data_IF_159873850009
#
_entry.id   IF_159873850009
#
_cell.length_a   1.000
_cell.length_b   1.000
_cell.length_c   1.000
_cell.angle_alpha   90.00
_cell.angle_beta   90.00
_cell.angle_gamma   90.00
#
_symmetry.space_group_name_H-M   'P 1'
#
loop_
_entity.id
_entity.type
_entity.pdbx_description
1 polymer ?
#
# COMPACT_ATOMS: atom_id res chain seq x y z
N UNK A 1 0.99 -23.11 5.73
CA UNK A 1 0.59 -22.93 3.88
C UNK A 1 -1.29 -22.63 4.15
N UNK A 2 -1.59 -21.62 5.09
CA UNK A 2 -2.78 -21.19 5.50
C UNK A 2 -3.22 -19.49 4.71
N UNK A 3 -2.30 -18.91 3.46
CA UNK A 3 -2.58 -17.67 3.01
C UNK A 3 -2.90 -18.85 1.42
N UNK A 4 -3.09 -19.63 0.84
CA UNK A 4 -3.81 -20.21 -0.60
C UNK A 4 -4.99 -20.25 -0.78
N UNK A 5 -5.88 -19.85 0.44
CA UNK A 5 -7.45 -20.33 0.36
C UNK A 5 -8.25 -18.90 -0.08
N UNK A 6 -7.32 -17.72 -0.12
CA UNK A 6 -8.10 -16.13 -0.66
C UNK A 6 -7.52 -16.49 -2.44
N UNK A 7 -8.49 -16.89 -3.50
CA UNK A 7 -8.33 -16.09 -4.49
C UNK A 7 -8.89 -14.90 -4.77
N UNK A 8 -7.99 -14.30 -4.54
CA UNK A 8 -8.45 -12.83 -5.11
C UNK A 8 -8.65 -12.16 -6.37
N UNK A 9 -9.55 -11.73 -7.50
CA UNK A 9 -9.87 -11.46 -8.34
C UNK A 9 -9.06 -9.97 -8.58
N UNK A 10 -8.36 -9.80 -9.35
CA UNK A 10 -7.87 -8.33 -9.99
C UNK A 10 -9.03 -7.83 -10.13
N UNK A 11 -9.07 -6.41 -9.38
CA UNK A 11 -10.35 -5.62 -9.80
C UNK A 11 -10.02 -4.64 -11.14
N UNK A 12 -10.68 -4.20 -12.33
CA UNK A 12 -10.57 -3.69 -13.66
C UNK A 12 -10.59 -2.63 -13.13
N UNK A 13 -9.62 -1.56 -13.48
CA UNK A 13 -9.49 0.04 -13.05
C UNK A 13 -10.34 0.78 -13.95
N UNK A 14 -11.56 1.31 -13.27
CA UNK A 14 -12.64 1.83 -13.95
C UNK A 14 -12.15 3.25 -14.59
N UNK A 15 -11.14 4.25 -13.64
CA UNK A 15 -10.79 5.11 -14.00
C UNK A 15 -9.42 5.26 -13.86
N UNK A 16 -8.19 5.29 -14.82
CA UNK A 16 -7.03 6.02 -14.62
C UNK A 16 -6.98 7.26 -14.39
N UNK A 17 -5.99 7.38 -12.74
CA UNK A 17 -5.82 8.82 -12.86
C UNK A 17 -4.10 9.15 -11.93
N UNK A 18 -3.95 10.06 -11.98
CA UNK A 18 -2.83 10.49 -12.08
C UNK A 18 -2.08 11.86 -11.22
N UNK A 19 -0.79 12.45 -10.81
CA UNK A 19 -1.19 13.55 -9.94
C UNK A 19 -1.82 14.56 -10.20
N UNK A 20 -1.89 15.08 -11.65
CA UNK A 20 -2.53 16.00 -12.11
C UNK A 20 -4.15 15.67 -12.09
N UNK A 21 -4.50 14.84 -11.57
CA UNK A 21 -6.08 14.68 -11.63
C UNK A 21 -6.74 15.28 -10.36
N UNK A 22 -7.77 15.93 -10.88
CA UNK A 22 -8.84 16.73 -10.04
C UNK A 22 -10.30 16.00 -9.61
N UNK A 23 -10.84 16.23 -8.86
CA UNK A 23 -12.34 16.28 -8.79
C UNK A 23 -13.45 16.69 -9.11
N UNK A 24 -13.43 17.35 -10.16
CA UNK A 24 -14.43 18.77 -10.84
C UNK A 24 -15.70 17.35 -11.47
N UNK A 25 -15.16 16.63 -11.73
CA UNK A 25 -16.12 16.00 -12.80
C UNK A 25 -17.38 15.38 -11.97
N UNK A 26 -16.86 15.05 -10.60
CA UNK A 26 -17.50 14.59 -9.40
C UNK A 26 -18.44 15.80 -8.81
N UNK A 27 -18.40 17.01 -8.97
CA UNK A 27 -18.65 18.04 -8.61
C UNK A 27 -17.89 18.37 -7.48
N UNK A 28 -16.69 18.49 -6.85
CA UNK A 28 -15.86 18.61 -5.89
C UNK A 28 -14.63 19.31 -6.40
N UNK A 29 -14.34 20.39 -5.48
CA UNK A 29 -13.39 21.86 -5.60
C UNK A 29 -12.37 20.64 -4.87
N UNK A 30 -11.48 19.69 -5.93
CA UNK A 30 -10.34 19.44 -4.75
C UNK A 30 -9.34 18.09 -5.95
N UNK A 31 -8.21 17.61 -5.22
CA UNK A 31 -7.49 16.99 -6.20
C UNK A 31 -7.06 15.58 -5.67
N UNK A 32 -6.54 14.78 -6.58
CA UNK A 32 -6.26 13.33 -6.04
C UNK A 32 -4.80 13.87 -5.45
N UNK A 33 -4.24 12.87 -4.91
CA UNK A 33 -2.52 13.15 -4.32
C UNK A 33 -2.37 11.62 -4.57
N UNK A 34 -1.27 11.08 -5.19
CA UNK A 34 -0.67 9.55 -5.43
C UNK A 34 0.21 9.45 -3.58
N UNK A 35 0.06 8.40 -3.08
CA UNK A 35 0.53 8.43 -1.72
C UNK A 35 0.90 7.09 -1.65
N UNK A 36 1.72 6.24 -2.66
CA UNK A 36 2.24 5.23 -2.51
C UNK A 36 3.07 4.38 -1.10
N UNK A 37 3.15 3.46 -1.21
CA UNK A 37 4.16 2.81 0.19
C UNK A 37 3.19 2.09 0.63
N UNK A 38 2.04 2.29 1.50
CA UNK A 38 0.90 1.62 2.07
C UNK A 38 0.55 0.29 0.68
N UNK A 39 0.67 0.61 -0.47
CA UNK A 39 0.52 -0.05 -1.98
C UNK A 39 1.25 1.19 -2.90
N UNK A 40 1.34 0.78 -4.29
CA UNK A 40 2.15 0.85 -5.14
C UNK A 40 0.80 1.86 -5.25
N UNK A 41 -0.48 1.64 -6.09
CA UNK A 41 -1.81 2.28 -5.91
C UNK A 41 -2.29 3.60 -5.18
N UNK A 42 -1.98 3.43 -4.07
CA UNK A 42 -2.75 4.25 -2.86
C UNK A 42 -2.89 5.84 -3.28
N UNK A 43 -3.48 6.53 -2.95
CA UNK A 43 -4.19 7.62 -2.95
C UNK A 43 -4.60 7.84 -1.64
N UNK A 44 -4.72 9.54 -1.96
CA UNK A 44 -5.40 10.18 -0.96
C UNK A 44 -6.22 11.09 -1.76
N UNK A 45 -7.05 11.99 -1.34
CA UNK A 45 -8.52 13.39 -1.63
C UNK A 45 -7.95 14.25 -0.84
N UNK A 46 -7.84 15.36 -1.56
CA UNK A 46 -7.60 16.79 -0.69
C UNK A 46 -9.21 17.67 -1.20
N UNK A 47 -9.85 18.15 -0.21
CA UNK A 47 -10.55 19.32 -0.82
C UNK A 47 -9.91 20.85 -0.51
N UNK A 48 -10.31 21.63 -1.67
CA UNK A 48 -9.73 22.69 -1.35
C UNK A 48 -10.51 23.53 -0.41
N UNK A 49 -11.34 23.89 -0.45
CA UNK A 49 -12.25 24.87 0.47
C UNK A 49 -11.70 24.63 2.29
N UNK A 50 -12.40 23.33 2.11
CA UNK A 50 -12.20 22.50 3.65
C UNK A 50 -10.80 22.21 4.18
N UNK A 51 -9.84 22.74 3.15
CA UNK A 51 -8.71 21.81 3.12
C UNK A 51 -8.37 20.34 4.47
N UNK A 52 -9.16 19.45 4.04
CA UNK A 52 -9.88 17.77 4.28
C UNK A 52 -8.75 17.12 3.25
N UNK A 53 -7.92 16.38 3.94
CA UNK A 53 -7.57 15.15 3.42
C UNK A 53 -8.11 13.73 3.56
N UNK A 54 -8.58 13.09 2.74
CA UNK A 54 -8.98 12.26 3.09
C UNK A 54 -7.65 10.83 2.48
N UNK A 55 -7.00 9.89 3.42
CA UNK A 55 -5.85 9.67 3.02
C UNK A 55 -5.61 8.27 3.25
N UNK A 56 -6.91 7.49 3.45
CA UNK A 56 -6.91 6.17 3.41
C UNK A 56 -6.24 5.17 4.17
N UNK A 57 -5.76 4.18 4.30
CA UNK A 57 -4.56 3.65 5.04
C UNK A 57 -3.06 4.33 5.06
N UNK A 58 -2.96 5.34 4.31
CA UNK A 58 -1.73 6.08 4.90
C UNK A 58 -1.35 5.86 6.05
N UNK A 59 -2.26 6.52 6.87
CA UNK A 59 -1.79 6.67 8.03
C UNK A 59 -3.45 5.83 9.06
N UNK A 60 -3.44 5.69 10.39
CA UNK A 60 -4.13 5.07 10.98
C UNK A 60 -4.20 5.60 12.03
N UNK A 61 -5.32 6.10 12.87
CA UNK A 61 -5.61 6.51 14.10
C UNK A 61 -5.34 5.38 15.80
N UNK A 62 -4.26 5.49 16.17
CA UNK A 62 -4.35 4.95 17.11
C UNK A 62 -3.83 5.88 18.56
N UNK A 63 -4.76 5.51 19.78
CA UNK A 63 -4.31 5.95 20.59
C UNK A 63 -4.88 7.53 20.54
N UNK A 64 -6.03 7.97 19.93
CA UNK A 64 -5.76 9.52 19.50
C UNK A 64 -4.90 10.26 18.92
N UNK A 65 -4.01 9.43 17.98
CA UNK A 65 -2.54 9.92 17.52
C UNK A 65 -2.50 9.02 16.08
N UNK A 66 -2.04 9.53 14.67
CA UNK A 66 -1.88 9.07 13.52
C UNK A 66 -0.44 8.38 13.77
N UNK A 67 -0.91 7.58 13.08
CA UNK A 67 0.15 6.51 13.50
C UNK A 67 0.62 5.53 11.84
N UNK A 68 1.99 5.11 11.40
CA UNK A 68 1.88 4.45 10.17
C UNK A 68 1.06 2.90 10.45
N UNK A 69 0.56 2.17 9.41
CA UNK A 69 -0.51 0.91 9.50
C UNK A 69 0.71 0.02 9.71
N UNK A 70 0.25 -1.30 10.10
CA UNK A 70 1.20 -2.46 10.61
C UNK A 70 2.14 -2.56 9.38
N UNK A 71 1.60 -2.86 8.40
CA UNK A 71 2.10 -3.26 7.10
C UNK A 71 1.73 -2.85 5.78
N UNK A 72 2.97 -2.54 5.13
CA UNK A 72 3.37 -1.41 4.16
C UNK A 72 4.05 -2.13 2.87
N UNK A 73 4.13 -1.66 1.60
CA UNK A 73 4.61 -2.41 0.79
C UNK A 73 6.34 -1.66 0.99
N UNK A 74 6.61 -0.52 0.68
CA UNK A 74 7.31 0.40 1.09
C UNK A 74 7.66 1.59 2.00
N UNK A 75 8.05 1.42 3.04
CA UNK A 75 7.96 2.50 4.03
C UNK A 75 8.35 3.69 3.82
N UNK A 76 9.72 3.76 3.07
CA UNK A 76 10.39 5.09 2.51
C UNK A 76 9.39 6.15 1.21
N UNK A 77 8.60 5.15 0.63
CA UNK A 77 7.65 5.75 -0.51
C UNK A 77 6.60 6.23 0.77
N UNK A 78 5.93 5.69 2.05
CA UNK A 78 5.06 6.05 2.59
C UNK A 78 5.42 7.41 3.76
N UNK A 79 6.46 7.25 3.68
CA UNK A 79 6.75 8.66 4.77
C UNK A 79 6.83 9.72 3.72
N UNK A 80 7.48 9.59 2.06
CA UNK A 80 7.50 10.39 1.63
C UNK A 80 5.98 11.17 0.98
N UNK A 81 5.54 10.29 1.10
CA UNK A 81 3.79 10.38 0.65
C UNK A 81 2.75 10.86 2.18
N UNK A 82 3.38 10.75 3.45
CA UNK A 82 2.99 11.52 4.39
C UNK A 82 3.20 13.01 4.33
N UNK A 83 4.32 13.19 4.04
CA UNK A 83 5.04 14.66 3.68
C UNK A 83 4.25 14.76 2.94
N UNK A 84 4.26 14.82 1.60
CA UNK A 84 3.34 15.22 0.61
C UNK A 84 1.98 16.10 0.79
N UNK A 85 1.49 15.19 1.56
CA UNK A 85 0.03 15.51 2.50
C UNK A 85 0.06 16.62 3.09
N UNK A 86 1.01 16.36 3.85
CA UNK A 86 1.31 17.72 5.66
C UNK A 86 1.75 19.09 4.46
N UNK A 87 2.46 18.91 3.47
CA UNK A 87 2.99 20.04 2.49
C UNK A 87 2.06 20.80 2.12
N UNK A 88 0.45 19.86 1.65
CA UNK A 88 -0.76 20.64 1.23
C UNK A 88 -1.65 21.32 2.53
N UNK A 89 -0.82 21.24 3.92
CA UNK A 89 -1.57 22.13 4.85
C UNK A 89 -3.05 21.90 5.16
N UNK A 90 -3.32 20.38 5.23
CA UNK A 90 -4.30 20.42 5.79
C UNK A 90 -5.10 20.71 7.26
N UNK A 91 -6.42 20.95 7.10
CA UNK A 91 -6.70 21.29 8.64
C UNK A 91 -7.03 19.76 9.52
N UNK A 92 -7.55 18.85 8.46
CA UNK A 92 -7.60 17.73 9.06
C UNK A 92 -7.51 16.55 8.09
N UNK A 93 -7.29 15.42 8.95
CA UNK A 93 -6.83 14.10 8.22
C UNK A 93 -7.89 12.57 8.37
N UNK A 94 -8.46 12.24 7.39
CA UNK A 94 -9.41 11.32 7.53
C UNK A 94 -9.05 10.08 7.26
N UNK A 95 -8.11 9.48 8.21
CA UNK A 95 -8.07 7.93 8.05
C UNK A 95 -9.05 6.97 7.47
N UNK A 96 -8.31 6.22 6.62
CA UNK A 96 -9.69 4.74 6.41
C UNK A 96 -10.06 3.98 8.13
N UNK A 97 -8.85 3.86 9.00
CA UNK A 97 -9.51 3.54 10.10
C UNK A 97 -8.98 4.59 11.23
N UNK A 98 -10.64 4.52 11.88
CA UNK A 98 -10.48 5.72 13.06
C UNK A 98 -10.74 6.94 12.71
N UNK A 99 -10.97 8.18 13.54
CA UNK A 99 -11.44 9.07 14.22
C UNK A 99 -10.34 10.15 13.31
N UNK A 100 -11.26 11.45 12.43
CA UNK A 100 -10.63 11.82 11.94
C UNK A 100 -9.47 13.26 12.90
N UNK A 101 -8.53 13.51 12.63
CA UNK A 101 -7.23 13.70 13.67
C UNK A 101 -6.57 15.32 12.94
N UNK A 102 -5.68 16.46 13.62
CA UNK A 102 -6.03 17.26 12.98
C UNK A 102 -3.78 16.84 12.48
N UNK A 103 -3.57 17.23 11.48
CA UNK A 103 -2.10 17.29 11.13
C UNK A 103 -0.87 17.28 12.44
N UNK A 104 -1.38 17.90 13.80
CA UNK A 104 -0.05 18.02 15.23
C UNK A 104 -0.44 16.49 15.67
N UNK A 105 -1.31 16.10 15.26
CA UNK A 105 -1.33 14.52 16.05
C UNK A 105 -1.13 13.40 15.06
N UNK A 106 0.10 13.52 14.09
CA UNK A 106 1.07 13.18 13.13
C UNK A 106 2.43 12.60 14.10
N UNK A 107 2.51 11.10 14.29
CA UNK A 107 3.13 10.39 15.10
C UNK A 107 4.16 9.31 14.02
N UNK A 108 4.92 9.83 13.23
CA UNK A 108 5.83 8.84 12.45
C UNK A 108 6.88 8.15 13.36
N UNK A 109 7.27 6.77 13.61
CA UNK A 109 8.56 6.55 14.35
C UNK A 109 9.51 5.96 13.28
N UNK A 110 10.85 6.56 13.00
CA UNK A 110 11.83 5.60 12.86
C UNK A 110 11.49 4.43 12.91
N UNK A 111 11.36 3.45 11.59
CA UNK A 111 11.09 1.56 11.78
C UNK A 111 12.81 1.82 11.49
N UNK A 112 13.19 1.21 12.40
CA UNK A 112 14.75 0.29 12.18
C UNK A 112 14.36 -0.77 11.58
N UNK A 113 14.22 -1.51 10.42
CA UNK A 113 14.32 -2.76 10.10
C UNK A 113 14.80 -3.55 10.88
N UNK A 114 14.19 -4.63 11.51
CA UNK A 114 14.40 -5.96 11.47
C UNK A 114 15.03 -6.83 10.98
N UNK A 115 15.96 -7.31 10.00
CA UNK A 115 16.51 -8.28 9.12
C UNK A 115 15.43 -9.45 9.82
N UNK A 116 14.87 -9.48 8.70
CA UNK A 116 13.71 -11.24 8.77
C UNK A 116 14.53 -11.74 8.63
N UNK A 117 15.26 -13.15 9.42
CA UNK A 117 16.20 -14.25 8.97
C UNK A 117 15.22 -14.84 8.06
N UNK A 118 15.48 -14.57 6.60
CA UNK A 118 15.16 -15.14 5.43
C UNK A 118 15.95 -17.00 5.32
N UNK A 119 15.15 -17.56 6.52
CA UNK A 119 15.48 -18.92 5.72
C UNK A 119 15.05 -19.58 4.52
N UNK A 120 16.68 -19.57 4.01
CA UNK A 120 16.46 -20.22 2.59
C UNK A 120 16.20 -21.46 2.59
N UNK A 121 15.19 -21.77 2.44
CA UNK A 121 14.41 -23.38 2.30
C UNK A 121 15.69 -23.97 1.17
N UNK A 122 16.71 -24.47 2.25
CA UNK A 122 17.76 -25.43 1.07
C UNK A 122 16.98 -26.89 0.74
N UNK A 123 15.94 -26.33 0.00
CA UNK A 123 15.65 -27.99 -1.35
C UNK A 123 15.65 -26.98 -2.20
N UNK A 124 16.91 -27.20 -3.34
CA UNK A 124 17.16 -27.39 -4.20
C UNK A 124 17.16 -29.08 -4.07
N UNK A 125 16.73 -30.01 -3.77
CA UNK A 125 16.47 -31.43 -4.43
C UNK A 125 17.05 -31.26 -5.65
N UNK A 126 18.08 -31.81 -6.08
CA UNK A 126 18.79 -31.96 -7.35
C UNK A 126 17.46 -32.95 -8.32
N UNK A 127 16.99 -32.15 -8.86
CA UNK A 127 15.66 -32.98 -9.58
C UNK A 127 16.69 -33.66 -10.67
N UNK A 128 16.78 -34.87 -10.46
CA UNK A 128 17.62 -35.87 -12.10
C UNK A 128 16.73 -35.74 -12.63
N UNK A 129 17.29 -35.08 -14.39
CA UNK A 129 16.71 -34.90 -15.30
C UNK A 129 16.86 -35.77 -16.44
N UNK A 130 17.62 -37.04 -15.80
CA UNK A 130 17.90 -37.97 -16.60
C UNK A 130 17.12 -39.46 -16.65
N UNK A 131 16.45 -39.05 -14.94
CA UNK A 131 15.26 -39.97 -14.91
C UNK A 131 14.18 -39.79 -15.42
N UNK A 132 13.43 -38.49 -15.34
CA UNK A 132 12.46 -37.39 -16.15
C UNK A 132 12.67 -37.89 -17.27
N UNK A 133 14.04 -37.41 -18.30
CA UNK A 133 13.63 -38.12 -19.79
C UNK A 133 13.82 -39.47 -19.99
N UNK A 134 13.64 -40.48 -19.43
CA UNK A 134 14.17 -42.05 -19.63
C UNK A 134 12.93 -41.97 -19.68
N UNK A 135 11.91 -42.09 -18.65
CA UNK A 135 10.30 -41.78 -18.48
C UNK A 135 9.16 -41.72 -19.40
N UNK A 136 9.46 -40.24 -20.20
CA UNK A 136 8.92 -39.51 -21.44
C UNK A 136 9.47 -40.80 -22.75
N UNK A 137 10.33 -41.52 -22.90
CA UNK A 137 11.02 -42.15 -23.88
C UNK A 137 10.34 -43.59 -23.55
N UNK A 138 9.63 -44.04 -22.61
CA UNK A 138 9.00 -45.53 -22.85
C UNK A 138 7.54 -45.54 -22.92
N UNK A 139 7.08 -44.09 -22.57
CA UNK A 139 5.52 -44.03 -22.69
C UNK A 139 5.66 -43.57 -24.50
N UNK A 140 5.98 -43.65 -25.42
CA UNK A 140 6.55 -43.47 -26.36
C UNK A 140 6.42 -45.06 -27.71
N UNK A 141 6.51 -45.99 -26.97
CA UNK A 141 6.97 -47.14 -27.96
C UNK A 141 5.20 -47.97 -27.39
#
# INVERSE_FOLDING_TARGET
>A
KLLRLVKYHPVLVDEASDDESILEDVGLDGSIVWTPGHTKGSISLFVNKSRVAIIGDLLRTRRGKLREPLFMENVSQERSSVQRILDLHPAVLCPGRGKPLPPSKVRIKERIAKPVKMETKKDAQDIDLESLAKDLSAEAS
#
